data_IF_652369984555
#
_entry.id   IF_652369984555
#
_cell.length_a   1.000
_cell.length_b   1.000
_cell.length_c   1.000
_cell.angle_alpha   90.00
_cell.angle_beta   90.00
_cell.angle_gamma   90.00
#
_symmetry.space_group_name_H-M   'P 1'
#
loop_
_entity.id
_entity.type
_entity.pdbx_description
1 polymer ?
#
# COMPACT_ATOMS: atom_id res chain seq x y z
N UNK A 1 23.45 -0.70 -29.51
CA UNK A 1 22.47 -0.69 -30.43
C UNK A 1 21.46 -2.32 -30.69
N UNK A 2 20.13 -2.20 -30.52
CA UNK A 2 19.32 -3.19 -30.35
C UNK A 2 19.73 -4.12 -32.03
N UNK A 3 19.44 -5.56 -32.10
CA UNK A 3 19.57 -5.94 -33.22
C UNK A 3 18.19 -5.76 -33.84
N UNK A 4 17.58 -6.27 -35.04
CA UNK A 4 16.76 -6.46 -35.70
C UNK A 4 16.34 -7.85 -35.50
N UNK A 5 16.87 -8.99 -34.95
CA UNK A 5 16.91 -10.32 -34.51
C UNK A 5 16.10 -9.91 -32.78
N UNK A 6 16.77 -9.47 -32.18
CA UNK A 6 16.11 -9.03 -30.74
C UNK A 6 14.73 -8.59 -31.00
N UNK A 7 14.33 -7.38 -31.55
CA UNK A 7 13.10 -6.85 -31.88
C UNK A 7 12.25 -8.06 -32.45
N UNK A 8 12.22 -8.82 -33.70
CA UNK A 8 11.37 -10.02 -33.56
C UNK A 8 11.35 -10.39 -32.47
N UNK A 9 12.00 -11.09 -32.29
CA UNK A 9 11.89 -12.51 -30.72
C UNK A 9 11.39 -11.87 -29.82
N UNK A 10 11.52 -10.32 -29.51
CA UNK A 10 10.67 -9.45 -28.48
C UNK A 10 8.75 -9.49 -29.09
N UNK A 11 8.75 -9.08 -30.28
CA UNK A 11 7.43 -9.14 -30.65
C UNK A 11 6.84 -11.22 -30.82
N UNK A 12 7.52 -11.83 -30.92
CA UNK A 12 7.35 -13.16 -30.99
C UNK A 12 6.43 -13.43 -29.42
N UNK A 13 7.92 -12.63 -28.21
CA UNK A 13 7.27 -13.17 -27.12
C UNK A 13 5.74 -12.00 -26.39
N UNK A 14 5.54 -11.01 -27.03
CA UNK A 14 4.59 -10.20 -26.71
C UNK A 14 3.45 -11.11 -27.48
N UNK A 15 3.55 -11.65 -28.94
CA UNK A 15 2.39 -12.30 -29.18
C UNK A 15 1.90 -13.58 -28.62
N UNK A 16 2.82 -14.01 -28.04
CA UNK A 16 2.71 -15.74 -27.12
C UNK A 16 1.99 -14.95 -25.75
N UNK A 17 2.32 -13.37 -25.21
CA UNK A 17 1.55 -13.35 -24.16
C UNK A 17 0.33 -12.76 -24.12
N UNK A 18 -0.18 -12.11 -25.47
CA UNK A 18 -1.38 -11.36 -25.63
C UNK A 18 -2.40 -12.44 -26.39
N UNK A 19 -2.09 -13.69 -26.51
CA UNK A 19 -2.60 -14.93 -26.73
C UNK A 19 -3.05 -15.56 -25.32
N UNK A 20 -2.57 -15.38 -24.60
CA UNK A 20 -2.89 -15.63 -23.37
C UNK A 20 -4.17 -14.84 -22.79
N UNK A 21 -5.22 -15.31 -22.98
CA UNK A 21 -5.87 -13.89 -21.99
C UNK A 21 -6.28 -14.67 -20.99
N UNK A 22 -6.14 -15.54 -19.79
CA UNK A 22 -6.38 -15.88 -18.89
C UNK A 22 -5.07 -15.11 -18.02
N UNK A 23 -3.75 -14.93 -18.43
CA UNK A 23 -2.69 -14.69 -17.56
C UNK A 23 -2.95 -13.27 -17.99
N UNK A 24 -3.86 -12.39 -18.62
CA UNK A 24 -4.05 -11.23 -19.14
C UNK A 24 -5.22 -10.69 -17.83
N UNK A 25 -6.15 -11.60 -17.86
CA UNK A 25 -7.69 -11.47 -17.22
C UNK A 25 -6.62 -11.20 -15.72
N UNK A 26 -6.21 -12.47 -15.33
CA UNK A 26 -5.95 -12.29 -13.77
C UNK A 26 -4.50 -11.40 -13.65
N UNK A 27 -3.69 -10.96 -13.91
CA UNK A 27 -2.69 -10.17 -14.08
C UNK A 27 -3.28 -8.54 -13.85
N UNK A 28 -4.60 -8.27 -14.56
CA UNK A 28 -5.49 -7.01 -13.99
C UNK A 28 -6.32 -6.93 -12.87
N UNK A 29 -7.16 -8.20 -12.82
CA UNK A 29 -7.93 -8.38 -12.02
C UNK A 29 -7.82 -8.24 -10.48
N UNK A 30 -6.69 -9.00 -9.81
CA UNK A 30 -6.16 -8.42 -8.57
C UNK A 30 -6.05 -7.26 -8.36
N UNK A 31 -5.32 -6.66 -8.73
CA UNK A 31 -4.77 -4.93 -8.44
C UNK A 31 -6.23 -4.27 -8.80
N UNK A 32 -7.18 -4.51 -9.59
CA UNK A 32 -8.15 -3.34 -9.52
C UNK A 32 -9.05 -4.51 -8.82
N UNK A 33 -9.62 -5.42 -7.93
CA UNK A 33 -10.19 -5.68 -7.33
C UNK A 33 -9.37 -4.99 -5.85
N UNK A 34 -8.44 -4.74 -5.43
CA UNK A 34 -7.62 -4.44 -4.59
C UNK A 34 -8.35 -3.09 -4.59
N UNK A 35 -7.99 -2.25 -5.24
CA UNK A 35 -8.23 -0.94 -5.72
C UNK A 35 -9.68 -0.21 -5.16
N UNK A 36 -10.73 -1.66 -6.48
CA UNK A 36 -11.87 -1.32 -5.63
C UNK A 36 -12.45 -1.40 -4.41
N UNK A 37 -12.21 -2.54 -3.32
CA UNK A 37 -12.41 -2.63 -2.36
C UNK A 37 -12.30 -1.97 -1.68
N UNK A 38 -10.63 -1.28 -1.55
CA UNK A 38 -10.57 0.17 -0.24
C UNK A 38 -10.84 1.37 -1.39
N UNK A 39 -11.08 1.71 -2.37
CA UNK A 39 -11.89 2.50 -2.76
C UNK A 39 -13.58 3.03 -2.01
N UNK A 40 -14.28 1.91 -1.93
CA UNK A 40 -15.51 1.64 -0.99
C UNK A 40 -15.28 1.60 0.30
N UNK A 41 -13.95 1.13 0.33
CA UNK A 41 -14.02 1.12 2.33
C UNK A 41 -13.03 2.38 2.71
N UNK A 42 -12.54 3.09 1.88
CA UNK A 42 -11.98 4.59 1.96
C UNK A 42 -12.58 5.56 1.92
N UNK A 43 -13.95 6.17 2.03
CA UNK A 43 -14.63 7.11 2.13
C UNK A 43 -14.61 7.50 3.22
N UNK A 44 -15.37 8.76 3.57
CA UNK A 44 -15.56 9.93 4.67
C UNK A 44 -15.10 8.27 5.72
N UNK A 45 -14.64 8.43 6.96
CA UNK A 45 -15.06 7.72 7.69
C UNK A 45 -16.74 8.08 8.63
N UNK A 46 -16.85 6.84 8.63
CA UNK A 46 -18.57 7.16 8.96
C UNK A 46 -17.70 7.93 10.92
N UNK A 47 -18.14 8.63 11.46
CA UNK A 47 -18.32 9.55 12.39
C UNK A 47 -18.71 8.27 13.59
N UNK A 48 -18.26 8.01 14.33
CA UNK A 48 -17.45 7.21 15.95
C UNK A 48 -19.35 7.29 15.96
N UNK A 49 -19.90 6.19 15.93
CA UNK A 49 -21.49 6.30 16.85
C UNK A 49 -20.90 6.46 18.36
N UNK A 50 -21.42 7.09 19.30
CA UNK A 50 -21.55 7.17 20.30
C UNK A 50 -22.39 7.71 21.30
N UNK A 51 -22.95 6.46 22.24
CA UNK A 51 -24.16 6.73 22.93
C UNK A 51 -23.54 7.68 24.12
N UNK A 52 -24.64 8.03 24.65
CA UNK A 52 -24.44 9.50 25.59
C UNK A 52 -25.65 9.37 26.60
N UNK A 53 -25.40 8.75 27.94
CA UNK A 53 -26.15 8.55 29.04
C UNK A 53 -26.07 10.05 30.07
N UNK A 54 -27.13 10.74 29.72
CA UNK A 54 -26.80 12.01 30.60
C UNK A 54 -28.09 11.43 31.82
N UNK A 55 -27.30 11.77 32.96
CA UNK A 55 -28.45 11.74 34.51
C UNK A 55 -28.25 13.06 34.61
N UNK A 56 -27.70 13.91 34.44
CA UNK A 56 -27.58 15.44 35.19
C UNK A 56 -27.97 16.19 34.83
N UNK A 57 -28.95 16.21 32.84
CA UNK A 57 -29.75 17.05 32.47
C UNK A 57 -29.42 18.50 33.05
N UNK A 58 -28.20 18.57 33.08
CA UNK A 58 -28.00 20.03 32.85
C UNK A 58 -28.14 20.96 32.20
N UNK A 59 -27.72 22.27 32.25
CA UNK A 59 -27.78 23.00 31.00
C UNK A 59 -26.18 22.76 30.62
N UNK A 60 -25.16 22.77 31.45
CA UNK A 60 -23.62 22.03 30.70
C UNK A 60 -23.78 21.11 29.76
N UNK A 61 -24.16 19.93 30.61
CA UNK A 61 -24.47 18.67 29.70
C UNK A 61 -25.21 18.78 28.26
N UNK A 62 -26.16 19.34 28.41
CA UNK A 62 -26.68 19.81 26.86
C UNK A 62 -25.62 20.52 26.21
N UNK A 63 -25.01 21.33 26.47
CA UNK A 63 -23.85 22.04 25.92
C UNK A 63 -22.35 21.26 25.58
N UNK A 64 -22.15 20.36 26.06
CA UNK A 64 -21.24 19.39 25.65
C UNK A 64 -21.65 17.77 24.76
N UNK A 65 -23.32 17.72 25.00
CA UNK A 65 -23.49 17.11 24.23
C UNK A 65 -23.55 17.17 22.61
N UNK A 66 -24.10 18.77 22.29
CA UNK A 66 -24.06 19.54 21.40
C UNK A 66 -22.68 20.09 21.06
N UNK A 67 -21.40 20.13 21.49
CA UNK A 67 -20.32 20.51 21.08
C UNK A 67 -19.89 18.97 20.53
N UNK A 68 -19.91 18.08 21.16
CA UNK A 68 -19.99 16.67 20.44
C UNK A 68 -20.14 16.49 19.28
N UNK A 69 -21.43 16.83 18.96
CA UNK A 69 -22.24 16.98 17.72
C UNK A 69 -22.05 17.67 16.64
N UNK A 70 -21.39 18.72 16.89
CA UNK A 70 -20.90 19.69 15.94
C UNK A 70 -19.47 19.05 15.51
N UNK A 71 -19.29 17.91 16.01
CA UNK A 71 -17.38 17.40 15.29
C UNK A 71 -18.09 16.63 14.18
N UNK A 72 -17.84 16.76 13.25
CA UNK A 72 -17.46 15.91 12.18
C UNK A 72 -17.06 14.23 12.27
N UNK A 73 -16.23 14.35 13.54
CA UNK A 73 -15.91 13.09 14.01
C UNK A 73 -17.02 11.97 14.42
N UNK A 74 -18.15 12.58 15.53
CA UNK A 74 -18.78 11.94 16.35
C UNK A 74 -20.22 12.06 15.60
N UNK A 75 -21.34 11.17 15.68
CA UNK A 75 -22.87 10.80 15.78
C UNK A 75 -22.86 10.30 17.52
N UNK A 76 -23.71 11.16 17.65
CA UNK A 76 -24.64 11.24 19.23
C UNK A 76 -25.37 10.37 19.23
N UNK A 77 -25.52 9.37 19.85
CA UNK A 77 -26.44 8.47 19.91
C UNK A 77 -27.63 8.84 21.72
N UNK A 78 -28.56 9.52 21.95
CA UNK A 78 -28.60 9.84 23.19
C UNK A 78 -29.37 8.55 23.62
N UNK A 79 -29.46 7.70 25.13
CA UNK A 79 -30.51 7.37 25.47
C UNK A 79 -29.75 6.87 27.15
N UNK A 80 -31.25 5.86 27.80
CA UNK A 80 -30.43 4.78 28.82
C UNK A 80 -29.35 4.57 28.83
N UNK A 81 -28.59 5.13 30.06
CA UNK A 81 -27.33 3.75 30.33
C UNK A 81 -28.15 2.41 29.70
N UNK A 82 -28.80 1.42 30.24
CA UNK A 82 -29.01 0.25 29.98
C UNK A 82 -29.12 -0.07 28.95
N UNK A 83 -29.44 0.60 27.91
CA UNK A 83 -29.98 0.35 26.07
C UNK A 83 -28.68 0.74 25.84
N UNK A 84 -28.00 1.59 26.16
CA UNK A 84 -26.74 1.98 25.49
C UNK A 84 -25.36 0.92 25.76
N UNK A 85 -25.50 0.70 26.82
CA UNK A 85 -24.56 -0.57 27.19
C UNK A 85 -24.66 -1.76 26.48
N UNK A 86 -26.27 -2.56 25.92
CA UNK A 86 -26.21 -3.32 25.55
C UNK A 86 -25.63 -3.74 24.00
N UNK A 87 -26.10 -2.11 23.50
CA UNK A 87 -25.55 -1.89 21.53
C UNK A 87 -24.00 -1.86 21.72
N UNK A 88 -23.63 -1.09 23.35
CA UNK A 88 -21.59 -1.34 23.02
C UNK A 88 -21.36 -2.52 23.06
N UNK A 89 -21.98 -3.47 23.75
CA UNK A 89 -21.68 -4.77 23.64
C UNK A 89 -21.92 -5.68 22.76
N UNK A 90 -22.78 -5.29 22.10
CA UNK A 90 -23.45 -5.71 20.88
C UNK A 90 -22.35 -5.65 19.60
N UNK A 91 -21.63 -4.16 19.69
CA UNK A 91 -20.60 -3.73 18.85
C UNK A 91 -21.01 -2.75 17.88
N UNK A 92 -22.55 -2.18 18.06
CA UNK A 92 -23.21 -1.16 17.52
C UNK A 92 -22.65 0.26 17.63
N UNK A 93 -22.02 0.10 18.89
CA UNK A 93 -21.36 1.70 19.38
C UNK A 93 -20.01 1.28 19.54
N UNK A 94 -19.42 2.61 18.86
CA UNK A 94 -18.21 2.75 19.24
C UNK A 94 -17.53 2.74 20.85
N UNK A 95 -18.35 4.00 21.67
CA UNK A 95 -17.87 4.10 23.01
C UNK A 95 -19.21 4.56 23.47
N UNK A 96 -19.13 4.64 25.11
CA UNK A 96 -20.70 5.02 25.48
C UNK A 96 -19.96 6.57 26.89
N UNK A 97 -20.58 7.35 26.79
CA UNK A 97 -20.51 8.46 27.87
C UNK A 97 -21.52 8.22 28.96
N UNK A 98 -21.07 7.89 30.05
CA UNK A 98 -21.91 8.67 31.39
C UNK A 98 -21.62 9.55 32.15
N UNK A 99 -22.38 10.77 32.22
CA UNK A 99 -22.69 11.64 32.34
C UNK A 99 -23.43 11.33 34.04
N UNK A 100 -22.68 11.56 34.88
CA UNK A 100 -23.52 11.26 36.52
C UNK A 100 -24.20 12.75 36.77
N UNK A 101 -24.78 12.43 37.55
CA UNK A 101 -25.98 13.69 38.12
C UNK A 101 -25.36 14.76 38.70
N UNK A 102 -24.22 14.62 39.11
CA UNK A 102 -23.25 15.64 40.02
C UNK A 102 -22.19 16.30 38.86
N UNK A 103 -22.04 15.87 37.76
CA UNK A 103 -21.03 16.38 36.66
C UNK A 103 -20.66 17.81 36.81
N UNK A 104 -21.23 18.85 37.42
CA UNK A 104 -20.60 19.88 37.73
C UNK A 104 -21.45 20.38 38.84
N UNK A 105 -20.45 20.26 39.81
CA UNK A 105 -20.49 20.73 41.15
C UNK A 105 -19.45 21.76 41.31
N UNK A 106 -19.89 23.10 42.22
CA UNK A 106 -18.45 24.21 42.33
C UNK A 106 -17.61 23.28 43.11
N UNK A 107 -17.76 22.32 44.16
CA UNK A 107 -16.86 21.41 45.15
C UNK A 107 -15.99 20.28 44.62
N UNK A 108 -16.56 19.74 43.78
CA UNK A 108 -16.02 18.01 43.25
C UNK A 108 -15.70 18.73 41.89
N UNK A 109 -14.35 17.62 41.09
CA UNK A 109 -14.11 17.41 39.76
C UNK A 109 -15.27 16.92 39.45
N UNK A 110 -16.38 17.12 38.39
CA UNK A 110 -16.69 16.32 37.91
C UNK A 110 -15.99 14.86 37.21
N UNK A 111 -16.15 13.83 37.44
CA UNK A 111 -15.82 12.74 36.94
C UNK A 111 -16.51 11.98 35.72
N UNK A 112 -16.52 12.19 34.56
CA UNK A 112 -16.94 11.63 33.41
C UNK A 112 -16.68 9.92 33.30
N UNK A 113 -17.36 9.22 32.99
CA UNK A 113 -16.86 8.06 32.76
C UNK A 113 -17.31 7.60 30.98
N UNK A 114 -16.15 7.14 30.74
CA UNK A 114 -15.96 6.88 29.48
C UNK A 114 -15.83 5.04 29.11
N UNK A 115 -16.85 4.33 28.39
CA UNK A 115 -16.96 2.69 28.97
C UNK A 115 -16.50 2.65 27.25
N UNK A 116 -15.41 1.61 26.66
CA UNK A 116 -15.49 1.30 25.23
C UNK A 116 -14.80 -0.31 25.44
N UNK A 117 -14.84 -0.22 24.21
CA UNK A 117 -14.31 -1.90 24.20
C UNK A 117 -13.31 -2.12 23.82
N UNK A 118 -12.22 -3.02 24.61
CA UNK A 118 -10.91 -2.91 24.79
C UNK A 118 -10.28 -3.21 23.24
N UNK A 119 -11.12 -3.92 22.66
CA UNK A 119 -10.61 -4.71 21.50
C UNK A 119 -10.25 -3.73 20.48
N UNK A 120 -11.08 -2.56 20.30
CA UNK A 120 -10.69 -1.34 19.88
C UNK A 120 -9.77 -0.08 20.02
N UNK A 121 -8.50 -0.76 20.56
CA UNK A 121 -7.04 0.31 21.48
C UNK A 121 -6.97 1.20 20.34
N UNK A 122 -7.09 1.30 18.87
CA UNK A 122 -6.61 2.31 18.33
C UNK A 122 -7.75 3.82 18.17
N UNK A 123 -8.41 3.23 18.01
CA UNK A 123 -9.89 4.33 18.17
C UNK A 123 -9.95 5.06 19.79
N UNK A 124 -10.03 4.63 20.67
CA UNK A 124 -10.07 4.43 22.08
C UNK A 124 -9.24 6.11 22.01
N UNK A 125 -8.16 6.02 22.02
CA UNK A 125 -6.83 7.07 22.18
C UNK A 125 -7.58 8.41 21.14
N UNK A 126 -8.07 7.96 20.17
CA UNK A 126 -8.93 9.53 19.14
C UNK A 126 -9.79 10.09 19.86
N UNK A 127 -11.20 8.92 20.15
CA UNK A 127 -12.15 9.89 20.36
C UNK A 127 -11.37 10.27 22.15
N UNK A 128 -10.78 9.83 22.53
CA UNK A 128 -10.65 10.44 24.13
C UNK A 128 -10.31 11.75 23.62
N UNK A 129 -9.22 12.13 23.04
CA UNK A 129 -8.39 13.19 22.82
C UNK A 129 -9.45 14.25 22.49
N UNK A 130 -10.60 13.57 21.46
CA UNK A 130 -11.66 14.68 20.95
C UNK A 130 -12.72 15.18 22.16
N UNK A 131 -12.98 14.27 23.06
CA UNK A 131 -13.91 14.26 24.04
C UNK A 131 -12.35 15.05 25.58
N UNK A 132 -11.28 15.09 25.88
CA UNK A 132 -10.72 16.23 26.27
C UNK A 132 -10.41 17.22 25.92
N UNK A 133 -10.88 17.24 24.33
CA UNK A 133 -10.70 18.84 23.72
C UNK A 133 -11.74 20.06 24.26
N UNK A 134 -13.46 18.97 23.72
CA UNK A 134 -14.58 18.91 24.05
C UNK A 134 -14.34 19.78 25.71
N UNK A 135 -14.88 18.98 26.32
CA UNK A 135 -14.04 19.16 28.19
C UNK A 135 -13.23 20.75 27.98
N UNK A 136 -12.23 20.67 27.31
CA UNK A 136 -11.64 21.78 28.13
C UNK A 136 -12.05 23.16 27.20
N UNK A 137 -12.80 22.85 25.84
CA UNK A 137 -13.42 24.24 25.42
C UNK A 137 -14.66 24.78 26.13
N UNK A 138 -15.55 23.74 26.91
CA UNK A 138 -16.60 23.96 27.88
C UNK A 138 -16.06 24.65 29.19
N UNK A 139 -14.59 23.56 29.83
CA UNK A 139 -14.15 24.62 31.04
C UNK A 139 -13.68 26.08 30.88
N UNK A 140 -12.82 26.07 29.51
CA UNK A 140 -12.79 27.88 29.62
C UNK A 140 -14.03 28.32 29.28
N UNK A 141 -15.07 28.20 28.67
CA UNK A 141 -16.86 28.90 28.62
C UNK A 141 -16.91 29.25 29.94
N UNK A 142 -16.82 28.15 30.93
CA UNK A 142 -17.95 28.71 31.85
C UNK A 142 -16.72 29.51 32.79
N UNK A 143 -15.31 29.29 32.85
CA UNK A 143 -14.36 30.35 33.50
C UNK A 143 -14.26 31.78 33.03
N UNK A 144 -14.90 31.72 31.84
CA UNK A 144 -13.85 33.21 31.26
C UNK A 144 -12.93 33.10 30.93
N UNK A 145 -12.09 32.17 30.63
CA UNK A 145 -10.72 32.11 30.31
C UNK A 145 -10.54 32.11 28.94
N UNK A 146 -10.08 33.32 28.02
CA UNK A 146 -9.75 33.19 26.90
C UNK A 146 -8.11 32.28 26.60
N UNK A 147 -8.82 31.58 25.48
CA UNK A 147 -7.55 30.56 25.16
C UNK A 147 -5.94 32.03 24.99
N UNK A 148 -4.72 31.14 26.03
CA UNK A 148 -3.69 31.76 25.36
C UNK A 148 -3.01 31.83 24.04
N UNK A 149 -3.32 30.64 23.44
CA UNK A 149 -2.82 30.07 22.11
C UNK A 149 -3.66 30.18 21.27
N UNK A 150 -4.03 30.63 20.04
CA UNK A 150 -4.51 30.16 19.03
C UNK A 150 -3.88 28.83 18.18
N UNK A 151 -4.11 27.98 17.36
CA UNK A 151 -3.70 26.68 16.93
C UNK A 151 -4.19 26.89 15.35
N UNK A 152 -3.66 28.09 14.40
CA UNK A 152 -4.44 27.85 12.94
C UNK A 152 -3.73 26.72 12.50
N UNK A 153 -4.64 25.66 11.87
CA UNK A 153 -4.05 24.40 11.39
C UNK A 153 -4.36 25.54 9.89
N UNK A 154 -2.74 24.92 9.59
CA UNK A 154 -2.37 25.45 8.01
C UNK A 154 -2.44 24.18 7.19
N UNK A 155 -2.67 24.02 6.19
CA UNK A 155 -2.78 22.75 5.63
C UNK A 155 -1.51 22.82 4.55
N UNK A 156 -0.37 22.19 4.96
CA UNK A 156 0.81 22.28 4.47
C UNK A 156 0.30 21.66 2.74
N UNK A 157 -0.45 20.49 2.69
CA UNK A 157 -0.70 19.52 1.46
C UNK A 157 -2.26 20.15 1.05
N UNK A 158 -2.22 20.07 -0.10
CA UNK A 158 -3.89 20.71 -0.78
C UNK A 158 -5.13 19.87 -0.97
N UNK A 159 -4.38 18.44 -0.34
CA UNK A 159 -5.96 17.51 -0.28
C UNK A 159 -5.03 16.48 0.98
N UNK A 160 -6.10 16.07 1.79
CA UNK A 160 -5.97 15.45 2.20
C UNK A 160 -5.89 13.51 1.56
N UNK A 161 -4.57 13.21 2.17
CA UNK A 161 -4.68 11.99 1.71
C UNK A 161 -5.72 10.71 2.01
N UNK A 162 -6.43 10.22 1.20
CA UNK A 162 -6.90 8.90 1.50
C UNK A 162 -5.74 7.75 1.31
N UNK A 163 -6.46 6.51 1.96
CA UNK A 163 -5.86 5.42 2.41
C UNK A 163 -5.43 4.86 0.88
N UNK A 164 -6.14 4.79 -0.57
CA UNK A 164 -6.24 4.50 -1.39
C UNK A 164 -4.81 5.13 -2.21
N UNK A 165 -4.52 6.69 -2.29
CA UNK A 165 -3.55 7.03 -2.81
C UNK A 165 -2.05 6.95 -1.72
N UNK A 166 -2.06 6.46 -0.71
CA UNK A 166 -1.16 5.59 0.19
C UNK A 166 -1.20 4.26 -0.79
N UNK A 167 -2.21 3.40 -0.90
CA UNK A 167 -2.11 1.97 -1.41
C UNK A 167 -1.68 2.04 -2.69
N UNK A 168 -2.02 2.73 -3.60
CA UNK A 168 -2.07 2.65 -4.95
C UNK A 168 -0.55 2.54 -5.75
N UNK A 169 0.54 3.25 -5.19
CA UNK A 169 2.02 2.97 -5.89
C UNK A 169 2.88 1.96 -4.84
N UNK A 170 2.37 0.99 -3.59
CA UNK A 170 2.52 0.19 -3.50
C UNK A 170 1.97 -1.12 -3.90
N UNK A 171 1.07 -0.88 -4.31
CA UNK A 171 -0.11 -1.92 -5.09
C UNK A 171 0.63 -2.18 -6.60
N UNK A 172 1.04 -1.14 -7.30
CA UNK A 172 1.50 -0.82 -8.32
C UNK A 172 3.10 -1.53 -8.70
N UNK A 173 3.65 -1.24 -7.66
CA UNK A 173 5.26 -1.84 -7.22
C UNK A 173 4.89 -3.55 -7.21
N UNK A 174 4.06 -4.08 -6.06
CA UNK A 174 3.44 -5.50 -6.13
C UNK A 174 3.42 -6.12 -7.54
N UNK A 175 2.50 -5.43 -8.10
CA UNK A 175 1.82 -5.89 -9.28
C UNK A 175 3.48 -5.99 -10.61
N UNK A 176 4.43 -4.99 -10.41
CA UNK A 176 5.71 -5.03 -11.33
C UNK A 176 6.17 -6.17 -10.64
N UNK A 177 6.50 -6.93 -9.59
CA UNK A 177 7.23 -7.44 -8.69
C UNK A 177 6.62 -9.02 -9.03
N UNK A 178 5.49 -9.37 -9.39
CA UNK A 178 4.62 -10.09 -9.47
C UNK A 178 4.68 -10.42 -11.21
N UNK A 179 4.32 -9.97 -11.73
CA UNK A 179 4.78 -9.66 -13.36
C UNK A 179 5.63 -9.95 -13.70
N UNK A 180 6.86 -9.36 -13.35
CA UNK A 180 8.28 -9.39 -13.84
C UNK A 180 8.79 -11.06 -13.43
N UNK A 181 8.58 -11.07 -12.09
CA UNK A 181 8.82 -12.81 -11.71
C UNK A 181 8.40 -14.31 -12.59
N UNK A 182 7.12 -13.65 -12.74
CA UNK A 182 6.30 -14.52 -13.25
C UNK A 182 6.70 -14.87 -14.82
N UNK A 183 7.03 -13.34 -15.62
CA UNK A 183 7.60 -13.25 -16.86
C UNK A 183 9.09 -13.67 -17.06
N UNK A 184 9.39 -13.81 -16.00
CA UNK A 184 11.64 -14.49 -16.28
C UNK A 184 11.22 -15.70 -15.76
N UNK A 185 11.31 -15.77 -14.32
CA UNK A 185 11.42 -17.22 -13.86
C UNK A 185 11.00 -18.30 -14.34
N UNK A 186 9.45 -18.41 -14.25
CA UNK A 186 8.31 -19.44 -14.67
C UNK A 186 8.39 -19.91 -16.19
N UNK A 187 8.72 -18.66 -16.87
CA UNK A 187 9.15 -18.89 -18.64
C UNK A 187 10.30 -19.62 -18.75
N UNK A 188 11.26 -19.33 -17.93
CA UNK A 188 12.62 -19.52 -18.11
C UNK A 188 12.51 -21.33 -17.92
N UNK A 189 12.07 -21.66 -16.97
CA UNK A 189 11.76 -22.98 -16.84
C UNK A 189 10.52 -23.90 -17.66
N UNK A 190 9.73 -23.29 -18.11
CA UNK A 190 9.08 -23.70 -18.68
C UNK A 190 9.39 -23.92 -20.35
N UNK A 191 10.25 -23.01 -20.83
CA UNK A 191 10.67 -23.15 -22.31
C UNK A 191 12.27 -24.10 -22.25
N UNK A 192 12.73 -24.48 -20.78
CA UNK A 192 13.69 -25.33 -20.47
C UNK A 192 12.56 -27.02 -20.64
N UNK A 193 11.78 -27.01 -19.45
CA UNK A 193 10.92 -27.80 -19.91
C UNK A 193 10.43 -28.45 -21.64
N UNK A 194 10.14 -27.37 -22.62
CA UNK A 194 9.30 -27.59 -23.67
C UNK A 194 11.05 -27.72 -24.51
N UNK A 195 11.72 -27.91 -24.43
CA UNK A 195 12.98 -28.29 -25.10
C UNK A 195 13.16 -26.89 -25.99
N UNK A 196 12.39 -25.44 -25.45
CA UNK A 196 13.06 -24.32 -26.61
C UNK A 196 14.49 -23.68 -26.51
N UNK A 197 14.75 -24.02 -25.09
CA UNK A 197 16.28 -23.46 -25.14
C UNK A 197 17.06 -24.57 -25.78
N UNK A 198 16.86 -25.61 -25.76
CA UNK A 198 18.00 -26.80 -26.55
C UNK A 198 17.80 -26.79 -27.82
N UNK A 199 16.53 -26.11 -28.33
CA UNK A 199 15.97 -25.92 -29.96
C UNK A 199 16.98 -24.47 -30.50
N UNK A 200 16.98 -23.59 -29.44
CA UNK A 200 17.67 -22.29 -30.20
C UNK A 200 19.23 -22.47 -30.14
N UNK A 201 19.47 -23.13 -29.10
CA UNK A 201 21.28 -23.62 -28.89
C UNK A 201 21.70 -24.11 -30.30
N UNK A 202 21.07 -24.52 -31.07
CA UNK A 202 21.14 -25.00 -32.67
C UNK A 202 21.27 -24.24 -34.00
N UNK A 203 20.74 -22.62 -32.90
CA UNK A 203 20.29 -21.98 -34.20
C UNK A 203 21.90 -20.83 -33.84
N UNK A 204 21.79 -19.69 -34.62
CA UNK A 204 23.27 -18.85 -34.47
C UNK A 204 22.76 -17.81 -33.51
N UNK A 205 21.70 -18.09 -32.79
CA UNK A 205 20.83 -16.89 -31.92
C UNK A 205 22.21 -16.87 -30.51
N UNK A 206 22.33 -16.04 -30.21
CA UNK A 206 23.30 -15.76 -28.78
C UNK A 206 22.40 -15.54 -27.21
N UNK A 207 23.11 -16.09 -26.50
CA UNK A 207 22.21 -16.21 -25.20
C UNK A 207 21.64 -14.84 -25.06
N UNK A 208 22.55 -13.75 -25.16
CA UNK A 208 22.48 -12.52 -24.40
C UNK A 208 20.83 -11.74 -25.64
N UNK A 209 20.72 -12.54 -26.67
CA UNK A 209 19.86 -11.82 -27.50
C UNK A 209 18.25 -12.38 -27.34
N UNK A 210 18.46 -13.66 -26.69
CA UNK A 210 17.32 -14.82 -25.98
C UNK A 210 16.91 -13.66 -25.08
N UNK A 211 17.94 -13.20 -23.68
CA UNK A 211 17.41 -13.09 -22.66
C UNK A 211 17.07 -11.27 -22.96
N UNK A 212 17.47 -10.51 -23.56
CA UNK A 212 17.38 -8.92 -24.20
C UNK A 212 15.76 -8.94 -24.96
N UNK A 213 15.33 -9.95 -25.77
CA UNK A 213 14.23 -10.11 -26.57
C UNK A 213 13.16 -10.21 -25.20
N UNK A 214 13.28 -11.29 -24.22
CA UNK A 214 12.62 -11.33 -23.15
C UNK A 214 12.26 -10.03 -22.64
N UNK A 215 13.42 -9.50 -21.52
CA UNK A 215 13.34 -8.19 -20.96
C UNK A 215 12.73 -7.47 -21.47
N UNK A 216 12.92 -7.04 -22.78
CA UNK A 216 12.19 -5.85 -23.65
C UNK A 216 10.56 -6.01 -23.85
N UNK A 217 10.42 -7.60 -24.02
CA UNK A 217 8.86 -7.76 -24.23
C UNK A 217 8.33 -7.90 -22.91
N UNK A 218 8.78 -8.59 -21.69
CA UNK A 218 8.29 -8.49 -20.87
C UNK A 218 8.50 -6.47 -20.30
N UNK A 219 8.61 -5.95 -20.42
CA UNK A 219 8.95 -4.34 -19.78
C UNK A 219 7.87 -3.91 -20.66
N UNK A 220 7.49 -4.15 -21.80
CA UNK A 220 6.93 -3.40 -22.50
C UNK A 220 4.98 -3.64 -22.21
N UNK A 221 4.75 -5.06 -21.69
CA UNK A 221 3.82 -5.83 -21.13
C UNK A 221 3.46 -5.50 -19.58
N UNK A 222 4.23 -5.18 -19.08
CA UNK A 222 4.67 -4.03 -17.04
C UNK A 222 4.21 -3.12 -17.63
N UNK A 223 4.55 -2.03 -18.42
CA UNK A 223 4.47 -0.87 -18.79
C UNK A 223 3.11 -0.66 -19.10
N UNK A 224 2.44 -1.56 -20.29
CA UNK A 224 0.73 -1.57 -20.92
C UNK A 224 -0.03 -1.99 -19.50
N UNK A 225 0.30 -2.69 -18.98
CA UNK A 225 -0.66 -3.49 -17.74
C UNK A 225 -0.56 -2.13 -17.06
N UNK A 226 0.30 -1.50 -16.25
CA UNK A 226 0.38 -0.44 -15.34
C UNK A 226 -0.52 0.72 -16.03
N UNK A 227 -0.18 1.40 -17.07
CA UNK A 227 -0.83 2.32 -17.28
C UNK A 227 -2.02 2.12 -17.42
N UNK A 228 -3.01 1.16 -17.76
CA UNK A 228 -4.19 0.42 -17.94
C UNK A 228 -4.66 0.66 -16.39
N UNK A 229 -4.10 -0.23 -15.66
CA UNK A 229 -4.80 0.00 -13.94
C UNK A 229 -4.30 1.76 -13.58
N UNK A 230 -3.09 1.99 -14.02
CA UNK A 230 -2.75 3.53 -13.07
C UNK A 230 -4.04 4.44 -14.04
N UNK A 231 -4.76 4.45 -15.45
CA UNK A 231 -5.55 5.44 -15.96
C UNK A 231 -7.22 5.17 -15.61
N UNK A 232 -7.11 3.47 -15.23
CA UNK A 232 -8.54 3.43 -14.21
C UNK A 232 -8.68 3.98 -12.64
N UNK A 233 -7.40 3.98 -12.31
CA UNK A 233 -7.05 4.43 -10.61
C UNK A 233 -7.18 6.20 -11.11
N UNK A 234 -6.55 6.81 -12.40
CA UNK A 234 -7.12 8.25 -12.27
C UNK A 234 -8.49 8.99 -12.66
N UNK A 235 -9.24 7.77 -13.59
CA UNK A 235 -10.38 8.62 -13.88
C UNK A 235 -11.77 8.20 -13.26
N UNK A 236 -10.93 7.02 -12.50
CA UNK A 236 -12.41 6.40 -11.87
C UNK A 236 -12.53 6.73 -10.09
N UNK A 237 -11.42 7.09 -10.22
CA UNK A 237 -11.01 7.11 -8.33
C UNK A 237 -10.62 8.78 -7.94
N UNK A 238 -10.32 9.50 -9.65
CA UNK A 238 -9.61 10.83 -8.87
C UNK A 238 -8.43 10.77 -8.24
N UNK A 239 -7.65 9.88 -8.25
CA UNK A 239 -6.06 9.95 -7.92
C UNK A 239 -5.45 10.75 -8.58
N UNK A 240 -4.45 11.74 -7.98
CA UNK A 240 -3.72 12.30 -8.73
C UNK A 240 -2.17 12.29 -8.50
N UNK A 241 -1.17 12.05 -9.03
CA UNK A 241 -0.34 12.17 -9.49
C UNK A 241 0.52 13.24 -9.27
N UNK A 242 1.24 13.63 -8.22
CA UNK A 242 1.75 15.36 -7.78
C UNK A 242 3.07 15.29 -9.06
N UNK A 243 3.32 14.37 -8.80
CA UNK A 243 4.98 14.21 -9.41
C UNK A 243 5.57 14.52 -10.89
N UNK A 244 6.50 14.02 -11.95
CA UNK A 244 6.42 13.49 -12.75
C UNK A 244 6.47 12.34 -13.27
N UNK A 245 5.22 11.99 -14.15
CA UNK A 245 4.86 10.78 -14.71
C UNK A 245 6.26 10.50 -15.52
N UNK A 246 7.08 11.37 -15.84
CA UNK A 246 8.36 10.81 -16.20
C UNK A 246 8.93 10.11 -15.55
N UNK A 247 9.47 10.43 -14.14
CA UNK A 247 10.09 9.58 -13.11
C UNK A 247 9.34 8.72 -12.80
N UNK A 248 8.42 8.79 -12.83
CA UNK A 248 7.37 7.78 -12.37
C UNK A 248 7.81 6.41 -13.15
N UNK A 249 7.65 6.60 -14.77
CA UNK A 249 7.38 5.44 -15.46
C UNK A 249 8.74 5.11 -15.48
N UNK A 250 9.96 5.98 -15.39
CA UNK A 250 11.49 5.25 -15.06
C UNK A 250 11.79 4.67 -14.13
N UNK A 251 10.71 5.03 -12.72
CA UNK A 251 11.22 3.95 -11.36
C UNK A 251 10.40 2.43 -11.84
N UNK A 252 9.32 2.49 -12.78
CA UNK A 252 8.46 1.66 -13.24
C UNK A 252 9.54 0.56 -14.23
N UNK A 253 10.16 1.40 -14.40
CA UNK A 253 11.19 0.43 -15.89
C UNK A 253 12.44 -0.14 -14.91
N UNK A 254 13.23 0.67 -13.83
CA UNK A 254 14.04 -0.20 -12.98
C UNK A 254 13.70 -1.29 -12.20
N UNK A 255 12.40 -0.72 -11.83
CA UNK A 255 11.76 -1.93 -10.60
C UNK A 255 11.53 -3.28 -11.42
N UNK A 256 10.40 -2.76 -13.15
CA UNK A 256 10.73 -4.28 -13.87
C UNK A 256 11.98 -4.79 -13.94
N UNK A 257 13.11 -4.07 -14.22
CA UNK A 257 14.60 -4.62 -14.29
C UNK A 257 14.84 -5.00 -13.37
N UNK A 258 14.57 -4.83 -12.13
CA UNK A 258 15.14 -5.37 -10.96
C UNK A 258 14.36 -6.56 -10.86
N UNK A 259 13.13 -7.04 -10.52
CA UNK A 259 12.36 -7.96 -10.76
C UNK A 259 12.31 -9.58 -11.93
N UNK A 260 12.80 -8.66 -13.07
CA UNK A 260 13.12 -9.17 -14.02
C UNK A 260 14.37 -10.46 -13.99
N UNK A 261 15.63 -9.83 -13.78
CA UNK A 261 16.90 -10.17 -12.98
C UNK A 261 16.57 -11.32 -11.85
N UNK A 262 15.80 -10.76 -10.70
CA UNK A 262 15.69 -11.79 -9.57
C UNK A 262 14.92 -12.74 -10.19
N UNK A 263 14.06 -13.07 -11.35
CA UNK A 263 13.13 -13.97 -11.36
C UNK A 263 13.69 -14.59 -12.26
N UNK A 264 14.88 -14.47 -13.56
CA UNK A 264 15.77 -14.79 -13.90
C UNK A 264 16.79 -15.97 -12.92
N UNK A 265 17.09 -15.21 -12.11
CA UNK A 265 18.04 -15.71 -11.30
C UNK A 265 17.39 -17.20 -10.53
N UNK A 266 15.74 -17.23 -10.10
CA UNK A 266 15.20 -17.94 -9.34
C UNK A 266 14.76 -19.36 -10.62
N UNK A 267 14.50 -18.54 -11.81
CA UNK A 267 14.18 -19.87 -12.69
C UNK A 267 15.30 -20.67 -13.27
N UNK A 268 16.91 -19.90 -12.74
CA UNK A 268 17.70 -20.79 -13.05
C UNK A 268 18.17 -22.05 -11.40
N UNK A 269 17.70 -22.09 -10.48
CA UNK A 269 17.24 -22.27 -9.49
C UNK A 269 16.40 -23.49 -9.23
N UNK A 270 15.29 -23.40 -10.09
CA UNK A 270 14.36 -24.27 -10.22
C UNK A 270 14.58 -25.51 -11.54
N UNK A 271 14.77 -26.67 -11.56
CA UNK A 271 14.53 -27.55 -12.41
C UNK A 271 13.10 -27.73 -12.94
N UNK A 272 11.97 -27.71 -11.99
CA UNK A 272 10.83 -27.81 -12.54
C UNK A 272 9.45 -26.90 -12.64
N UNK A 273 8.27 -26.70 -12.85
CA UNK A 273 7.40 -25.75 -12.58
C UNK A 273 6.93 -25.61 -11.25
N UNK A 274 6.76 -27.09 -10.54
CA UNK A 274 6.40 -27.31 -9.42
C UNK A 274 7.62 -27.08 -8.65
N UNK A 275 8.74 -26.80 -9.05
CA UNK A 275 10.25 -26.43 -8.04
C UNK A 275 10.43 -24.68 -7.61
N UNK A 276 9.82 -24.47 -8.82
CA UNK A 276 9.75 -23.11 -8.56
C UNK A 276 9.00 -21.93 -7.78
N UNK A 277 8.05 -22.65 -7.93
CA UNK A 277 6.38 -22.18 -7.22
C UNK A 277 6.64 -21.76 -5.67
N UNK A 278 7.34 -22.51 -4.48
CA UNK A 278 7.73 -22.77 -3.19
C UNK A 278 9.36 -21.60 -3.27
N UNK A 279 9.40 -21.95 -4.36
CA UNK A 279 11.10 -20.65 -4.27
C UNK A 279 10.64 -19.43 -3.98
N UNK A 280 9.83 -19.21 -5.74
CA UNK A 280 9.46 -18.10 -5.22
C UNK A 280 8.68 -17.50 -4.43
N UNK A 281 8.04 -18.17 -3.55
CA UNK A 281 7.29 -17.88 -2.81
C UNK A 281 7.91 -17.58 -1.67
N UNK A 282 8.67 -18.29 -1.20
CA UNK A 282 9.97 -17.68 0.21
C UNK A 282 10.45 -16.22 -0.21
N UNK A 283 10.92 -16.39 -1.44
CA UNK A 283 11.23 -14.68 -1.89
C UNK A 283 10.14 -13.74 -2.10
N UNK A 284 8.70 -13.77 -2.20
CA UNK A 284 7.88 -12.57 -2.97
C UNK A 284 7.24 -12.71 -1.45
N UNK A 285 6.94 -14.00 -0.63
CA UNK A 285 5.67 -13.48 0.36
C UNK A 285 6.23 -12.72 1.50
N UNK A 286 7.25 -12.93 2.21
CA UNK A 286 8.11 -11.78 3.13
C UNK A 286 8.05 -10.53 2.88
N UNK A 287 8.29 -10.21 1.31
CA UNK A 287 8.43 -8.92 0.47
C UNK A 287 6.86 -8.20 0.82
N UNK A 288 5.93 -9.09 0.32
CA UNK A 288 4.22 -8.59 0.36
C UNK A 288 4.15 -7.82 1.65
N UNK A 289 4.38 -9.04 3.09
CA UNK A 289 4.08 -8.24 4.39
C UNK A 289 4.94 -7.37 4.93
N UNK A 290 6.51 -7.34 4.49
CA UNK A 290 7.25 -6.48 5.03
C UNK A 290 7.20 -4.91 4.33
N UNK A 291 7.15 -5.15 2.84
CA UNK A 291 7.31 -4.08 2.28
C UNK A 291 7.27 -2.70 2.21
N UNK A 292 6.24 -2.24 3.19
CA UNK A 292 5.15 -1.25 3.53
C UNK A 292 4.10 -1.25 2.20
N UNK A 293 3.54 -2.21 1.46
CA UNK A 293 2.68 -1.80 0.63
C UNK A 293 1.45 -1.99 1.08
N UNK A 294 0.91 -2.42 2.32
CA UNK A 294 -0.11 -2.55 2.72
C UNK A 294 -0.25 -1.56 3.75
N UNK A 295 0.86 -1.69 4.27
CA UNK A 295 1.19 -0.38 5.86
C UNK A 295 2.44 0.32 5.87
N UNK A 296 2.12 1.29 6.14
CA UNK A 296 3.16 2.53 6.68
C UNK A 296 4.70 1.68 7.46
N UNK A 297 5.52 1.76 6.22
CA UNK A 297 6.64 0.75 7.70
C UNK A 297 6.82 1.41 8.95
N UNK A 298 6.67 2.81 8.73
CA UNK A 298 6.60 3.00 10.70
C UNK A 298 5.71 2.56 11.71
N UNK A 299 4.81 2.34 11.06
CA UNK A 299 3.83 1.70 11.99
C UNK A 299 4.32 -0.13 12.47
N UNK A 300 5.72 -0.20 12.21
CA UNK A 300 6.20 -1.80 12.71
C UNK A 300 7.32 -1.63 13.55
N UNK A 301 7.80 -2.78 13.93
CA UNK A 301 8.59 -2.73 15.35
C UNK A 301 9.97 -2.16 14.71
N UNK A 302 10.54 -1.27 15.82
CA UNK A 302 12.03 -0.41 14.94
C UNK A 302 13.12 -1.47 14.73
N UNK A 303 12.97 -2.48 14.99
CA UNK A 303 14.13 -3.29 15.26
C UNK A 303 14.43 -3.79 13.82
N UNK A 304 13.31 -4.07 13.12
CA UNK A 304 12.25 -4.57 11.54
C UNK A 304 12.82 -3.60 10.69
N UNK A 305 12.77 -2.42 10.93
CA UNK A 305 12.65 -1.19 9.79
C UNK A 305 13.52 -1.14 8.65
N UNK A 306 14.96 -1.57 9.85
CA UNK A 306 16.49 -1.62 8.45
C UNK A 306 16.04 -2.21 7.60
N UNK A 307 15.76 -3.66 8.46
CA UNK A 307 15.68 -4.58 7.01
C UNK A 307 14.76 -4.69 6.37
N UNK A 308 13.56 -4.23 6.35
CA UNK A 308 12.46 -3.44 5.57
C UNK A 308 13.08 -2.75 4.44
N UNK A 309 13.43 -1.47 5.12
CA UNK A 309 14.41 -0.68 3.98
C UNK A 309 15.28 -1.54 3.17
N UNK A 310 15.31 -2.17 3.59
CA UNK A 310 16.67 -2.96 2.78
C UNK A 310 16.41 -3.97 1.44
N UNK A 311 14.64 -3.66 1.52
CA UNK A 311 13.88 -5.33 0.12
C UNK A 311 13.63 -4.47 -0.99
N UNK A 312 13.95 -5.14 -1.73
CA UNK A 312 13.36 -4.55 -3.39
C UNK A 312 12.13 -3.61 -3.47
N UNK A 313 11.25 -4.76 -2.96
CA UNK A 313 9.75 -3.91 -3.03
C UNK A 313 9.87 -2.60 -1.76
N UNK A 314 9.98 -2.94 -1.36
CA UNK A 314 9.99 -1.47 0.23
C UNK A 314 10.58 -0.39 -1.02
N UNK A 315 12.29 -0.67 -1.38
CA UNK A 315 12.39 0.42 -2.23
C UNK A 315 11.69 1.10 -3.42
N UNK A 316 10.94 0.31 -4.04
CA UNK A 316 10.69 1.08 -4.84
C UNK A 316 8.73 0.87 -4.59
N UNK A 317 8.26 0.48 -3.24
CA UNK A 317 6.93 0.68 -3.55
C UNK A 317 7.43 2.15 -2.70
N UNK A 318 8.30 2.66 -2.32
CA UNK A 318 8.35 3.87 -1.34
C UNK A 318 9.00 5.20 -2.53
N UNK A 319 9.68 4.58 -3.03
CA UNK A 319 10.13 5.51 -4.66
C UNK A 319 8.89 6.05 -5.05
N UNK A 320 8.16 5.05 -5.84
CA UNK A 320 6.82 5.52 -6.47
C UNK A 320 5.85 5.96 -5.87
N UNK A 321 6.00 5.53 -4.18
CA UNK A 321 5.12 6.67 -3.60
C UNK A 321 5.62 8.15 -3.19
N UNK A 322 7.01 8.26 -3.23
CA UNK A 322 7.61 9.33 -3.06
C UNK A 322 7.40 10.26 -4.11
N UNK A 323 7.30 9.73 -5.79
CA UNK A 323 6.69 10.29 -6.51
C UNK A 323 5.74 10.52 -6.72
N UNK A 324 4.57 9.84 -6.25
CA UNK A 324 3.17 10.29 -6.90
C UNK A 324 2.48 10.90 -5.80
N UNK A 325 2.55 11.14 -4.20
CA UNK A 325 2.25 11.73 -3.69
C UNK A 325 2.88 12.57 -3.01
N UNK A 326 4.19 12.97 -2.94
CA UNK A 326 5.50 13.77 -2.26
C UNK A 326 5.55 14.64 -3.42
N UNK A 327 5.89 14.31 -4.86
CA UNK A 327 5.51 15.18 -6.40
C UNK A 327 8.13 14.89 -5.97
N UNK A 328 8.14 14.33 -5.35
CA UNK A 328 9.73 13.69 -5.75
C UNK A 328 9.92 13.42 -6.71
N UNK A 329 11.46 13.70 -7.40
CA UNK A 329 12.05 13.45 -8.72
C UNK A 329 13.17 12.30 -8.77
N UNK A 330 12.55 11.44 -9.49
CA UNK A 330 13.18 10.09 -9.36
C UNK A 330 15.39 10.30 -9.22
N UNK A 331 15.47 11.75 -9.61
CA UNK A 331 16.30 12.29 -9.70
C UNK A 331 17.20 12.98 -8.30
N UNK A 332 16.46 13.35 -7.43
CA UNK A 332 16.48 13.38 -6.04
C UNK A 332 17.26 11.92 -5.74
N UNK A 333 18.33 12.42 -4.80
CA UNK A 333 18.79 11.12 -4.05
C UNK A 333 18.48 11.15 -2.96
N UNK A 334 17.06 10.45 -3.01
CA UNK A 334 16.49 10.35 -1.90
C UNK A 334 16.78 8.76 -1.16
N UNK A 335 16.45 8.75 -0.01
CA UNK A 335 17.05 6.67 0.39
C UNK A 335 15.97 5.81 0.40
N UNK A 336 14.92 5.81 -0.90
CA UNK A 336 14.60 4.96 -1.42
C UNK A 336 14.75 4.83 -2.62
N UNK A 337 14.96 5.96 -3.85
CA UNK A 337 15.65 6.03 -5.05
C UNK A 337 17.18 5.29 -4.86
N UNK A 338 17.78 5.66 -4.09
CA UNK A 338 19.18 5.50 -3.72
C UNK A 338 18.82 3.96 -3.59
N UNK A 339 18.19 3.02 -2.85
CA UNK A 339 17.59 1.77 -2.56
C UNK A 339 17.54 1.50 -4.07
N UNK A 340 16.66 1.69 -4.90
CA UNK A 340 16.20 0.91 -6.27
C UNK A 340 17.84 1.54 -7.00
N UNK A 341 18.25 2.24 -7.18
CA UNK A 341 19.41 1.89 -7.93
C UNK A 341 20.70 0.75 -7.59
N UNK A 342 20.75 0.74 -6.08
CA UNK A 342 21.48 -0.50 -5.79
C UNK A 342 20.98 -1.67 -5.90
N UNK A 343 19.47 -2.09 -5.90
CA UNK A 343 18.89 -2.95 -6.28
C UNK A 343 18.89 -3.41 -7.63
N UNK A 344 18.85 -2.64 -8.89
CA UNK A 344 19.50 -2.73 -10.32
C UNK A 344 20.85 -3.19 -10.21
N UNK A 345 21.99 -2.68 -9.30
CA UNK A 345 23.27 -3.44 -9.88
C UNK A 345 23.16 -4.74 -8.83
N UNK A 346 22.58 -5.07 -7.88
CA UNK A 346 22.82 -6.21 -7.18
C UNK A 346 21.56 -7.42 -8.22
N UNK A 347 20.53 -6.68 -8.63
CA UNK A 347 19.94 -7.71 -8.96
C UNK A 347 20.50 -8.29 -10.73
N UNK A 348 21.02 -7.09 -11.15
CA UNK A 348 21.83 -7.38 -12.35
C UNK A 348 22.88 -8.41 -11.84
N UNK A 349 23.89 -8.29 -11.04
CA UNK A 349 25.06 -9.06 -10.57
C UNK A 349 24.40 -10.63 -10.02
N UNK A 350 23.30 -11.17 -9.19
CA UNK A 350 22.55 -12.05 -9.47
C UNK A 350 22.28 -12.65 -10.69
N UNK A 351 21.69 -12.27 -11.08
CA UNK A 351 21.27 -12.48 -12.66
C UNK A 351 22.30 -13.06 -13.34
N UNK A 352 23.22 -12.27 -13.28
CA UNK A 352 24.50 -12.87 -14.27
C UNK A 352 25.41 -14.06 -13.65
N UNK A 353 25.23 -13.85 -12.11
CA UNK A 353 25.49 -15.44 -11.31
C UNK A 353 25.26 -16.80 -11.73
N UNK A 354 23.89 -16.71 -11.49
CA UNK A 354 22.93 -17.67 -11.07
C UNK A 354 22.48 -17.98 -12.46
N UNK A 355 22.38 -17.11 -13.45
CA UNK A 355 21.89 -17.66 -14.99
C UNK A 355 22.16 -18.42 -15.50
N UNK A 356 21.48 -19.90 -15.68
CA UNK A 356 22.42 -21.18 -16.27
C UNK A 356 21.72 -21.33 -17.99
N UNK A 357 22.41 -20.96 -18.71
CA UNK A 357 21.64 -20.99 -19.75
C UNK A 357 22.21 -22.73 -20.67
N UNK A 358 22.89 -23.61 -20.04
CA UNK A 358 23.05 -25.07 -20.06
C UNK A 358 22.69 -25.78 -18.88
N UNK A 359 22.14 -26.53 -19.33
CA UNK A 359 21.59 -27.69 -18.48
C UNK A 359 22.90 -28.87 -18.52
N UNK A 360 23.62 -28.90 -17.97
CA UNK A 360 24.89 -29.79 -17.62
C UNK A 360 24.65 -30.90 -17.27
N UNK A 361 24.15 -32.29 -17.82
CA UNK A 361 23.57 -33.04 -17.71
C UNK A 361 25.01 -33.67 -16.85
N UNK A 362 24.71 -33.60 -16.20
CA UNK A 362 25.68 -34.41 -14.63
C UNK A 362 24.51 -36.26 -14.49
#
# INVERSE_FOLDING_TARGET
MLTSLQLHLASVFLKIFLRNRQAILFSLFFPLIFIGAFSFSGGERDPFLIGVADQSKSSISSEFIESLGEEDLFTVLEGRFSDLEEQLLAGDLEGLILIPENFVSMEDLGTLEFYVDASQTRQVGIIQKAIDASLISIERKIRNISPLFNVELKDVKARPQRYIDFLLPGLLAFMIMNLSIAGSGFNVVEYRRRGILKRLFVTPIRPRDFIVSIVLARMLIVLVQLSVVLSIALFALDIRIIGSYFSFYLAVILGTFIFLCIGFALGSLAKTQEGIRPIVGLVTFPQVILSGVFFPISSMPEFIQPLIYSLPLSSLSSALRDIANDGASLFTLSYPTLGVLVWVLVAFFIATKFFVWKEVAK
#
